data_IF_027032440146
#
_entry.id   IF_027032440146
#
_cell.length_a   1.000
_cell.length_b   1.000
_cell.length_c   1.000
_cell.angle_alpha   90.00
_cell.angle_beta   90.00
_cell.angle_gamma   90.00
#
_symmetry.space_group_name_H-M   'P 1'
#
loop_
_entity.id
_entity.type
_entity.pdbx_description
1 polymer ?
#
# COMPACT_ATOMS: atom_id res chain seq x y z
N UNK A 1 -2.47 -14.70 18.68
CA UNK A 1 -2.65 -12.89 17.78
C UNK A 1 -1.44 -13.16 16.81
N UNK A 2 -2.02 -13.32 15.61
CA UNK A 2 -1.26 -12.26 14.13
C UNK A 2 -1.07 -10.87 14.47
N UNK A 3 -0.06 -10.50 14.66
CA UNK A 3 -0.23 -8.82 14.42
C UNK A 3 -0.34 -8.41 13.35
N UNK A 4 -1.73 -8.40 13.35
CA UNK A 4 -2.09 -7.33 12.00
C UNK A 4 -0.93 -6.55 11.23
N UNK A 5 -0.41 -6.79 9.93
CA UNK A 5 0.47 -6.13 9.51
C UNK A 5 -0.02 -4.63 8.94
N UNK A 6 0.46 -3.66 9.50
CA UNK A 6 0.01 -2.41 9.04
C UNK A 6 1.10 -1.51 7.70
N UNK A 7 0.40 -0.73 7.16
CA UNK A 7 1.03 0.03 5.83
C UNK A 7 2.37 0.58 5.91
N UNK A 8 2.38 1.38 6.93
CA UNK A 8 3.64 1.92 7.60
C UNK A 8 4.67 0.82 7.66
N UNK A 9 4.52 -0.15 8.51
CA UNK A 9 5.48 -1.28 9.13
C UNK A 9 5.83 -1.91 7.55
N UNK A 10 5.22 -2.46 6.97
CA UNK A 10 4.89 -2.57 5.37
C UNK A 10 5.77 -1.85 4.44
N UNK A 11 6.07 -0.99 4.50
CA UNK A 11 6.50 0.81 3.73
C UNK A 11 8.09 0.33 4.83
N UNK A 12 8.22 0.76 5.85
CA UNK A 12 9.62 0.16 6.69
C UNK A 12 10.11 -1.00 6.30
N UNK A 13 9.67 -2.08 5.91
CA UNK A 13 10.42 -3.19 5.86
C UNK A 13 10.81 -3.08 4.31
N UNK A 14 9.75 -2.73 3.23
CA UNK A 14 10.39 -2.30 2.09
C UNK A 14 11.65 -2.07 1.99
N UNK A 15 11.78 -0.77 2.27
CA UNK A 15 12.89 0.24 2.65
C UNK A 15 14.03 -0.65 3.24
N UNK A 16 14.08 -1.01 3.91
CA UNK A 16 14.87 -2.11 4.75
C UNK A 16 15.72 -3.01 3.70
N UNK A 17 14.43 -3.72 2.78
CA UNK A 17 14.90 -4.58 1.95
C UNK A 17 15.57 -4.32 0.72
N UNK A 18 15.23 -2.75 0.71
CA UNK A 18 15.95 -2.42 -0.56
C UNK A 18 17.54 -2.03 -0.48
N UNK A 19 17.51 -1.41 1.21
CA UNK A 19 18.99 -1.57 1.45
C UNK A 19 19.96 -2.66 1.58
N UNK A 20 18.92 -3.32 1.81
CA UNK A 20 19.92 -4.89 1.91
C UNK A 20 20.22 -5.58 0.56
N UNK A 21 19.52 -5.18 -0.41
CA UNK A 21 19.70 -5.62 -2.00
C UNK A 21 20.87 -4.27 -2.99
N UNK A 22 20.48 -3.15 -2.09
CA UNK A 22 21.46 -1.85 -2.87
C UNK A 22 23.05 -2.39 -2.02
N UNK A 23 23.27 -3.02 -0.63
CA UNK A 23 24.22 -3.32 0.00
C UNK A 23 25.35 -3.97 -0.71
N UNK A 24 24.74 -4.74 -1.93
CA UNK A 24 25.43 -5.92 -2.98
C UNK A 24 26.26 -7.22 -1.75
N UNK A 25 26.01 -7.13 -0.63
CA UNK A 25 26.25 -8.18 0.18
C UNK A 25 24.88 -9.70 0.36
N UNK A 26 23.81 -9.15 -0.37
CA UNK A 26 23.03 -10.24 -0.17
C UNK A 26 23.75 -11.44 -1.67
N UNK A 27 23.84 -13.03 -0.61
CA UNK A 27 24.01 -14.16 -1.73
C UNK A 27 22.46 -14.27 -2.03
N UNK A 28 22.92 -15.08 -3.25
CA UNK A 28 21.89 -15.41 -4.36
C UNK A 28 20.43 -16.27 -3.49
N UNK A 29 20.50 -16.62 -2.78
CA UNK A 29 19.65 -16.99 -1.98
C UNK A 29 18.49 -16.54 -1.09
N UNK A 30 19.48 -15.24 -0.48
CA UNK A 30 18.29 -14.26 0.31
C UNK A 30 18.69 -13.24 -0.36
N UNK A 31 18.69 -13.03 -1.52
CA UNK A 31 18.06 -12.33 -2.71
C UNK A 31 16.76 -12.49 -3.08
N UNK A 32 16.39 -13.72 -3.29
CA UNK A 32 15.60 -14.20 -4.10
C UNK A 32 14.07 -14.25 -2.90
N UNK A 33 14.77 -14.40 -1.51
CA UNK A 33 14.08 -14.53 -0.63
C UNK A 33 13.06 -13.05 -0.26
N UNK A 34 14.28 -12.00 -0.46
CA UNK A 34 14.00 -10.66 -0.27
C UNK A 34 13.24 -10.09 -1.57
N UNK A 35 13.23 -10.42 -2.45
CA UNK A 35 12.44 -10.15 -3.76
C UNK A 35 11.47 -10.24 -3.98
N UNK A 36 11.07 -11.88 -2.93
CA UNK A 36 9.79 -12.49 -2.88
C UNK A 36 9.34 -11.40 -1.95
N UNK A 37 9.80 -11.55 -0.60
CA UNK A 37 9.16 -10.31 0.58
C UNK A 37 9.26 -9.24 0.01
N UNK A 38 9.60 -8.67 -0.84
CA UNK A 38 9.32 -7.08 -1.44
C UNK A 38 7.94 -6.91 -2.41
N UNK A 39 7.79 -8.10 -2.90
CA UNK A 39 7.10 -8.02 -3.79
C UNK A 39 5.44 -8.31 -3.09
N UNK A 40 5.78 -9.08 -2.22
CA UNK A 40 4.49 -9.26 -1.22
C UNK A 40 4.29 -8.14 -0.62
N UNK A 41 4.98 -7.40 -0.31
CA UNK A 41 4.81 -6.00 0.41
C UNK A 41 3.97 -4.87 0.03
N UNK A 42 4.49 -4.42 -1.38
CA UNK A 42 4.54 -3.67 -2.50
C UNK A 42 2.74 -4.12 -2.95
N UNK A 43 2.54 -5.77 -3.17
CA UNK A 43 1.40 -5.35 -3.49
C UNK A 43 0.23 -5.23 -1.82
N UNK A 44 0.72 -5.46 -0.74
CA UNK A 44 -0.16 -5.01 0.20
C UNK A 44 -0.49 -3.86 0.42
N UNK A 45 0.62 -2.90 -0.12
CA UNK A 45 0.67 -1.71 -0.08
C UNK A 45 -0.13 -0.70 -0.97
N UNK A 46 -0.06 -1.79 -2.59
CA UNK A 46 -1.07 -1.20 -3.37
C UNK A 46 -2.63 -1.60 -2.86
N UNK A 47 -2.69 -2.53 -2.39
CA UNK A 47 -3.82 -2.79 -2.04
C UNK A 47 -4.62 -1.95 -0.96
N UNK A 48 -4.24 -1.50 -0.03
CA UNK A 48 -4.39 -0.52 0.57
C UNK A 48 -4.23 1.22 0.26
N UNK A 49 -3.48 1.90 -0.56
CA UNK A 49 -4.14 2.61 -1.63
C UNK A 49 -5.18 2.87 -2.25
N UNK A 50 -5.36 1.54 -2.86
CA UNK A 50 -6.54 1.17 -3.32
C UNK A 50 -8.05 1.22 -3.02
N UNK A 51 -7.75 0.69 -1.59
CA UNK A 51 -9.04 0.96 -0.78
C UNK A 51 -9.07 2.26 -0.13
N UNK A 52 -8.33 3.03 0.25
CA UNK A 52 -8.45 4.41 -0.07
C UNK A 52 -9.04 4.91 -0.72
N UNK A 53 -8.10 4.69 -1.74
CA UNK A 53 -8.59 5.92 -3.06
C UNK A 53 -10.62 5.90 -3.16
N UNK A 54 -10.92 4.64 -3.12
CA UNK A 54 -12.47 3.99 -3.77
C UNK A 54 -13.39 5.03 -2.52
N UNK A 55 -12.65 4.74 -1.08
CA UNK A 55 -13.48 5.85 -0.22
C UNK A 55 -13.49 6.88 -0.57
N UNK A 56 -12.04 7.64 -1.26
CA UNK A 56 -12.35 8.89 -1.54
C UNK A 56 -12.92 9.50 -2.16
N UNK A 57 -13.29 8.49 -3.67
CA UNK A 57 -14.29 8.35 -4.62
C UNK A 57 -15.55 8.54 -4.45
N UNK A 58 -16.11 7.70 -3.25
CA UNK A 58 -17.20 7.84 -3.00
C UNK A 58 -17.80 9.00 -2.16
N UNK A 59 -17.32 9.66 -1.39
CA UNK A 59 -17.08 10.70 -0.73
C UNK A 59 -17.39 11.80 -2.13
N UNK A 60 -16.28 12.05 -2.87
CA UNK A 60 -16.77 12.83 -4.05
C UNK A 60 -18.09 12.70 -4.51
N UNK A 61 -18.38 11.52 -5.08
CA UNK A 61 -19.78 11.35 -5.51
C UNK A 61 -21.21 11.24 -4.51
N UNK A 62 -20.95 11.64 -2.87
CA UNK A 62 -21.66 11.68 -2.78
C UNK A 62 -21.93 13.66 -1.77
N UNK A 63 -21.20 14.03 -2.32
CA UNK A 63 -20.88 15.66 -2.42
C UNK A 63 -21.34 16.14 -3.68
N UNK A 64 -21.36 15.32 -4.72
CA UNK A 64 -21.85 15.87 -6.08
C UNK A 64 -23.15 15.55 -6.37
N UNK A 65 -23.62 14.32 -5.60
CA UNK A 65 -25.20 14.68 -4.64
C UNK A 65 -25.88 15.27 -4.19
N UNK A 66 -25.50 15.54 -3.12
CA UNK A 66 -25.58 16.94 -2.16
C UNK A 66 -25.91 17.90 -3.17
N UNK A 67 -25.31 18.67 -3.80
CA UNK A 67 -25.19 19.51 -4.69
C UNK A 67 -26.11 19.91 -5.71
N UNK A 68 -26.21 18.76 -6.26
CA UNK A 68 -27.42 18.83 -7.42
C UNK A 68 -28.53 18.61 -6.92
N UNK A 69 -28.86 18.40 -5.85
CA UNK A 69 -30.46 17.97 -4.93
C UNK A 69 -30.61 19.43 -4.22
N UNK A 70 -29.55 20.16 -4.07
CA UNK A 70 -29.27 21.90 -3.36
C UNK A 70 -29.64 22.60 -5.03
N UNK A 71 -29.23 22.65 -6.28
CA UNK A 71 -29.68 23.59 -6.97
C UNK A 71 -30.83 23.16 -7.89
N UNK A 72 -31.49 22.27 -7.46
CA UNK A 72 -32.96 21.79 -7.87
C UNK A 72 -33.97 22.39 -6.94
N UNK A 73 -33.61 22.81 -5.99
CA UNK A 73 -34.64 23.61 -5.37
C UNK A 73 -34.42 24.91 -5.33
#
# INVERSE_FOLDING_TARGET
>A
MTAERSYESAVARVEEIIRRLDSGDAGLRETLDLVHEGRDLVEYCASELEAVSRDLEELHLEELVTRLEAGRR
#
